data_IF_557863730725
#
_entry.id   IF_557863730725
#
_cell.length_a   1.000
_cell.length_b   1.000
_cell.length_c   1.000
_cell.angle_alpha   90.00
_cell.angle_beta   90.00
_cell.angle_gamma   90.00
#
_symmetry.space_group_name_H-M   'P 1'
#
loop_
_entity.id
_entity.type
_entity.pdbx_description
1 polymer ?
#
# COMPACT_ATOMS: atom_id res chain seq x y z
N UNK A 1 -16.12 3.36 32.48
CA UNK A 1 -15.00 2.93 31.88
C UNK A 1 -15.39 3.10 29.99
N UNK A 2 -14.96 4.42 29.86
CA UNK A 2 -14.90 4.43 27.96
C UNK A 2 -14.35 3.09 27.31
N UNK A 3 -14.86 1.83 26.83
CA UNK A 3 -14.31 1.09 25.80
C UNK A 3 -14.19 1.74 24.78
N UNK A 4 -13.02 2.58 24.86
CA UNK A 4 -11.90 3.02 23.19
C UNK A 4 -11.98 1.53 22.62
N UNK A 5 -12.69 1.36 21.74
CA UNK A 5 -12.37 0.38 20.47
C UNK A 5 -12.05 1.68 19.96
N UNK A 6 -10.50 2.09 20.16
CA UNK A 6 -9.54 2.84 18.88
C UNK A 6 -9.82 2.38 17.60
N UNK A 7 -10.59 2.46 16.69
CA UNK A 7 -10.78 1.99 15.73
C UNK A 7 -10.09 2.88 14.89
N UNK A 8 -8.77 2.86 14.73
CA UNK A 8 -7.64 3.84 13.66
C UNK A 8 -9.00 4.30 12.53
N UNK A 9 -9.28 5.80 12.15
CA UNK A 9 -10.13 6.09 11.46
C UNK A 9 -9.36 5.78 9.85
N UNK A 10 -9.99 5.86 9.11
CA UNK A 10 -9.93 5.72 7.19
C UNK A 10 -9.27 6.87 7.05
N UNK A 11 -7.61 6.98 6.68
CA UNK A 11 -7.25 8.06 6.30
C UNK A 11 -6.26 7.67 4.87
N UNK A 12 -6.96 8.39 3.95
CA UNK A 12 -6.59 7.85 2.53
C UNK A 12 -4.93 8.24 2.18
N UNK A 13 -4.19 9.12 3.17
CA UNK A 13 -2.92 9.59 2.76
C UNK A 13 -2.09 8.53 3.40
N UNK A 14 -2.41 7.53 4.47
CA UNK A 14 -1.88 6.56 5.42
C UNK A 14 -2.06 5.28 4.58
N UNK A 15 -3.11 4.68 4.17
CA UNK A 15 -3.71 3.74 2.85
C UNK A 15 -2.52 3.60 1.81
N UNK A 16 -2.72 4.86 1.26
CA UNK A 16 -1.48 5.42 0.32
C UNK A 16 0.18 5.21 0.44
N UNK A 17 0.43 5.80 1.72
CA UNK A 17 1.84 5.25 2.18
C UNK A 17 1.70 3.67 2.38
N UNK A 18 0.50 3.06 3.16
CA UNK A 18 0.91 1.28 2.86
C UNK A 18 1.40 0.79 1.90
N UNK A 19 0.31 1.27 0.65
CA UNK A 19 0.46 0.75 -0.89
C UNK A 19 1.61 1.04 -0.90
N UNK A 20 2.05 1.82 -1.12
CA UNK A 20 3.94 1.91 -1.35
C UNK A 20 4.48 1.42 -0.95
N UNK A 21 5.01 1.47 0.71
CA UNK A 21 5.57 0.52 1.37
C UNK A 21 5.28 -0.62 0.98
N UNK A 22 4.66 -1.90 0.62
CA UNK A 22 4.17 -2.66 0.55
C UNK A 22 4.73 -2.87 -0.95
N UNK A 23 4.36 -2.25 -1.36
CA UNK A 23 4.74 -2.74 -3.12
C UNK A 23 6.29 -2.16 -3.52
N UNK A 24 6.66 -1.34 -2.71
CA UNK A 24 8.43 -1.37 -2.93
C UNK A 24 8.89 -2.67 -1.73
N UNK A 25 8.51 -3.19 -0.44
CA UNK A 25 9.17 -3.92 0.33
C UNK A 25 9.00 -5.52 -0.84
N UNK A 26 7.99 -5.59 -1.51
CA UNK A 26 7.33 -7.30 -1.89
C UNK A 26 8.27 -7.20 -3.26
N UNK A 27 8.65 -6.00 -4.12
CA UNK A 27 9.53 -5.85 -5.45
C UNK A 27 10.88 -6.11 -5.15
N UNK A 28 11.33 -5.45 -3.67
CA UNK A 28 12.64 -5.55 -3.61
C UNK A 28 12.91 -7.15 -2.47
N UNK A 29 11.86 -7.81 -2.03
CA UNK A 29 12.60 -9.04 -1.64
C UNK A 29 12.41 -10.21 -2.80
N UNK A 30 12.03 -9.90 -3.81
CA UNK A 30 12.09 -10.82 -5.22
C UNK A 30 11.32 -11.82 -5.36
N UNK A 31 10.11 -11.80 -4.23
CA UNK A 31 8.95 -12.67 -3.86
C UNK A 31 8.19 -13.02 -5.44
N UNK A 32 8.22 -12.49 -6.15
CA UNK A 32 6.99 -12.42 -7.76
C UNK A 32 8.22 -11.62 -8.94
N UNK A 33 8.31 -12.95 -10.00
CA UNK A 33 8.47 -12.75 -10.98
C UNK A 33 8.16 -11.07 -12.12
N UNK A 34 6.67 -11.33 -11.63
CA UNK A 34 5.21 -10.02 -11.92
C UNK A 34 5.11 -9.01 -10.83
N UNK A 35 6.17 -7.53 -11.25
CA UNK A 35 6.19 -6.77 -10.42
C UNK A 35 5.30 -6.02 -10.06
N UNK A 36 3.74 -6.40 -9.23
CA UNK A 36 2.99 -5.95 -9.28
C UNK A 36 2.40 -6.64 -7.41
N UNK A 37 1.73 -6.01 -6.54
CA UNK A 37 0.99 -6.18 -5.72
C UNK A 37 -0.46 -6.27 -5.81
N UNK A 38 -0.92 -6.95 -5.08
CA UNK A 38 -2.66 -6.88 -4.89
C UNK A 38 -2.70 -6.82 -3.60
N UNK A 39 -4.05 -5.94 -3.51
CA UNK A 39 -4.99 -5.52 -2.30
C UNK A 39 -6.19 -5.85 -2.61
N UNK A 40 -6.92 -6.73 -1.49
CA UNK A 40 -8.85 -6.05 -1.36
C UNK A 40 -8.63 -4.66 -0.97
N UNK A 41 -9.61 -4.08 -1.97
CA UNK A 41 -9.56 -3.18 -1.23
C UNK A 41 -11.06 -2.77 -1.97
N UNK A 42 -12.12 -2.37 -1.12
CA UNK A 42 -13.99 -1.67 -1.14
C UNK A 42 -13.56 -0.51 -1.77
N UNK A 43 -14.91 -0.57 -3.07
CA UNK A 43 -14.45 0.40 -4.01
C UNK A 43 -14.77 1.98 -3.12
N UNK A 44 -15.47 1.91 -2.20
CA UNK A 44 -15.56 3.47 -1.63
C UNK A 44 -14.14 4.29 -0.98
N UNK A 45 -13.63 2.81 -0.63
CA UNK A 45 -12.05 3.49 0.06
C UNK A 45 -11.15 3.61 -1.27
N UNK A 46 -11.49 3.01 -2.40
CA UNK A 46 -10.28 3.50 -3.60
C UNK A 46 -10.89 5.00 -4.30
N UNK A 47 -12.30 5.24 -3.88
CA UNK A 47 -13.07 6.08 -4.87
C UNK A 47 -12.39 7.31 -3.26
N UNK A 48 -11.76 7.17 -2.03
CA UNK A 48 -11.74 8.37 -1.31
C UNK A 48 -10.53 8.36 -1.75
N UNK A 49 -9.26 7.32 -2.16
CA UNK A 49 -7.79 7.24 -2.23
C UNK A 49 -8.06 8.06 -3.32
N UNK A 50 -8.85 8.08 -4.67
CA UNK A 50 -8.70 8.69 -5.71
C UNK A 50 -9.04 10.09 -5.65
N UNK A 51 -9.73 10.55 -4.97
CA UNK A 51 -10.49 11.84 -4.51
C UNK A 51 -9.22 12.47 -3.67
N UNK A 52 -8.45 11.75 -3.23
CA UNK A 52 -7.89 12.63 -2.15
C UNK A 52 -6.40 13.59 -2.49
N UNK A 53 -6.65 14.62 -2.43
CA UNK A 53 -6.02 15.83 -3.48
C UNK A 53 -3.69 15.86 -3.19
N UNK A 54 -3.70 15.38 -2.30
CA UNK A 54 -2.64 14.76 -1.97
C UNK A 54 -1.70 13.43 -2.31
N UNK A 55 -1.65 13.13 -3.53
CA UNK A 55 -1.23 11.91 -4.52
C UNK A 55 0.54 11.53 -4.29
N UNK A 56 1.24 12.04 -3.17
CA UNK A 56 2.51 12.08 -3.51
C UNK A 56 3.48 10.63 -3.29
N UNK A 57 2.18 9.58 -2.61
CA UNK A 57 2.79 8.26 -2.12
C UNK A 57 2.40 8.38 -3.36
N UNK A 58 1.20 7.74 -4.29
CA UNK A 58 1.24 7.19 -6.00
C UNK A 58 2.16 7.51 -6.98
N UNK A 59 2.79 9.01 -6.52
CA UNK A 59 3.95 8.95 -7.64
C UNK A 59 4.80 7.59 -7.59
N UNK A 60 4.98 7.61 -9.05
CA UNK A 60 5.14 6.05 -9.95
C UNK A 60 5.08 4.93 -9.41
N UNK A 61 3.83 4.99 -9.15
CA UNK A 61 2.94 3.68 -8.71
C UNK A 61 2.16 3.41 -10.06
N UNK A 62 1.49 2.88 -11.05
CA UNK A 62 0.94 2.45 -11.79
C UNK A 62 -0.42 1.17 -11.07
N UNK A 63 -1.50 2.12 -10.97
CA UNK A 63 -3.00 1.20 -9.66
C UNK A 63 -3.53 1.01 -11.21
N UNK A 64 -3.97 -0.61 -11.03
CA UNK A 64 -5.21 -0.97 -12.08
C UNK A 64 -6.13 -1.71 -10.99
N UNK A 65 -7.60 -0.80 -11.12
CA UNK A 65 -8.87 -1.31 -10.37
C UNK A 65 -10.00 -2.13 -11.04
N UNK A 66 -9.67 -3.97 -10.36
CA UNK A 66 -11.12 -4.23 -10.45
C UNK A 66 -12.46 -4.06 -9.70
N UNK A 67 -13.01 -2.97 -10.46
CA UNK A 67 -14.38 -3.04 -9.76
C UNK A 67 -15.43 -4.08 -9.48
N UNK A 68 -14.81 -5.27 -10.10
CA UNK A 68 -15.64 -6.01 -9.95
C UNK A 68 -15.55 -7.32 -8.77
N UNK A 69 -13.84 -7.46 -8.89
CA UNK A 69 -13.07 -7.86 -7.84
C UNK A 69 -13.09 -7.87 -6.45
N UNK A 70 -13.12 -6.06 -6.45
CA UNK A 70 -12.95 -5.14 -5.87
C UNK A 70 -11.20 -5.45 -5.11
N UNK A 71 -10.56 -5.64 -6.61
CA UNK A 71 -9.28 -5.77 -6.15
C UNK A 71 -8.16 -4.62 -6.93
N UNK A 72 -7.20 -3.50 -6.46
CA UNK A 72 -6.66 -3.37 -6.63
C UNK A 72 -4.83 -3.48 -6.86
N UNK A 73 -4.61 -3.82 -8.67
CA UNK A 73 -3.51 -4.11 -8.51
C UNK A 73 -2.11 -2.89 -8.43
N UNK A 74 -1.03 -3.47 -8.04
CA UNK A 74 -0.08 -1.61 -7.79
C UNK A 74 1.39 -2.23 -8.80
N UNK A 75 1.86 -1.68 -9.47
CA UNK A 75 2.87 -2.06 -10.00
C UNK A 75 3.93 -0.39 -9.83
N UNK A 76 5.42 -0.94 -9.59
CA UNK A 76 6.08 0.08 -9.69
C UNK A 76 7.18 0.11 -11.06
N UNK A 77 7.84 1.31 -11.29
CA UNK A 77 9.27 1.24 -11.73
C UNK A 77 10.79 1.56 -10.90
N UNK A 78 11.60 0.98 -12.07
CA UNK A 78 12.71 0.61 -11.20
C UNK A 78 13.60 1.93 -10.70
N UNK A 79 12.88 3.14 -11.14
CA UNK A 79 13.64 3.82 -10.80
C UNK A 79 13.01 4.65 -9.40
N UNK A 80 12.05 4.16 -8.97
CA UNK A 80 11.44 4.11 -7.50
C UNK A 80 12.29 2.93 -6.86
N UNK A 81 12.74 1.83 -6.98
CA UNK A 81 13.15 1.00 -6.47
C UNK A 81 14.45 1.40 -6.21
N UNK A 82 15.26 1.44 -7.09
CA UNK A 82 16.72 2.09 -7.01
C UNK A 82 17.04 3.22 -6.07
N UNK A 83 15.51 3.79 -5.94
CA UNK A 83 15.92 5.16 -4.90
C UNK A 83 15.88 4.63 -3.23
N UNK A 84 15.00 3.66 -3.16
CA UNK A 84 15.40 2.21 -2.40
C UNK A 84 16.25 1.66 -1.97
N UNK A 85 16.91 1.16 -2.96
CA UNK A 85 17.87 0.22 -2.20
C UNK A 85 19.17 1.38 -2.38
N UNK A 86 19.18 2.29 -2.68
CA UNK A 86 19.97 3.56 -1.88
C UNK A 86 19.79 4.23 -0.48
N UNK A 87 18.67 3.86 -0.28
CA UNK A 87 18.79 4.03 1.18
C UNK A 87 18.34 2.41 1.86
N UNK A 88 19.36 1.93 2.25
CA UNK A 88 19.07 0.49 3.22
C UNK A 88 18.29 1.02 4.30
N UNK A 89 18.11 1.87 4.78
CA UNK A 89 17.24 2.18 5.99
C UNK A 89 15.32 2.25 5.32
N UNK A 90 15.48 2.36 4.20
CA UNK A 90 13.85 2.25 3.48
C UNK A 90 13.42 1.33 3.41
N UNK A 91 14.15 0.22 3.28
CA UNK A 91 14.33 -1.14 2.51
C UNK A 91 13.87 -1.76 4.00
N UNK A 92 14.45 -1.44 4.95
CA UNK A 92 14.25 -1.91 6.31
C UNK A 92 12.68 -1.58 6.98
N UNK A 93 12.81 -0.37 6.38
CA UNK A 93 11.53 0.33 6.78
C UNK A 93 10.05 0.19 6.27
N UNK A 94 10.97 -0.40 4.95
CA UNK A 94 9.59 -1.01 4.54
C UNK A 94 8.64 -2.37 4.92
N UNK A 95 9.58 -3.40 5.12
CA UNK A 95 9.66 -4.67 5.62
C UNK A 95 8.88 -4.34 6.76
N UNK A 96 9.24 -3.36 8.30
CA UNK A 96 8.84 -3.12 9.10
C UNK A 96 7.09 -2.63 9.18
N UNK A 97 7.24 -2.06 8.12
CA UNK A 97 5.89 -1.12 7.72
C UNK A 97 4.70 -2.07 6.90
N UNK A 98 5.01 -2.84 6.64
CA UNK A 98 4.25 -3.85 5.82
C UNK A 98 3.23 -4.84 6.92
N UNK A 99 4.49 -5.36 7.91
CA UNK A 99 4.49 -6.25 8.94
C UNK A 99 3.30 -5.26 9.94
N UNK A 100 3.86 -4.32 10.44
CA UNK A 100 3.14 -3.21 12.09
C UNK A 100 1.70 -3.00 11.18
N UNK A 101 1.94 -2.33 10.20
CA UNK A 101 0.76 -1.63 9.41
C UNK A 101 -0.80 -2.65 8.69
N UNK A 102 -0.17 -3.52 8.22
CA UNK A 102 -1.35 -4.71 7.55
C UNK A 102 -2.12 -5.04 8.86
N UNK A 103 -1.82 -5.41 10.37
CA UNK A 103 -3.01 -5.30 11.03
C UNK A 103 -3.64 -4.27 11.67
N UNK A 104 -3.08 -2.85 11.53
CA UNK A 104 -3.60 -1.87 11.81
C UNK A 104 -4.99 -1.40 10.90
N UNK A 105 -4.34 -1.82 9.10
CA UNK A 105 -5.11 -1.47 8.56
C UNK A 105 -6.24 -2.20 7.63
N UNK A 106 -5.87 -3.62 8.30
CA UNK A 106 -6.63 -4.29 7.61
C UNK A 106 -8.20 -4.57 7.69
N UNK A 107 -8.61 -3.89 7.97
CA UNK A 107 -10.12 -3.80 8.20
C UNK A 107 -10.74 -2.99 7.02
N UNK A 108 -9.60 -1.83 6.06
CA UNK A 108 -9.84 -1.41 5.19
C UNK A 108 -9.07 -1.80 3.77
N UNK A 109 -7.46 -2.34 4.17
CA UNK A 109 -6.95 -3.11 2.65
C UNK A 109 -6.43 -3.99 3.03
N UNK A 110 -6.18 -5.26 2.22
CA UNK A 110 -5.90 -6.36 2.80
C UNK A 110 -4.33 -7.23 1.55
N UNK A 111 -3.57 -7.16 1.47
CA UNK A 111 -2.63 -7.82 0.59
C UNK A 111 -3.24 -9.38 0.30
N UNK A 112 -3.34 -9.22 -1.02
CA UNK A 112 -3.93 -10.64 -1.90
C UNK A 112 -2.75 -10.96 -2.29
N UNK A 113 -2.49 -12.66 -2.40
CA UNK A 113 -1.06 -13.43 -2.61
C UNK A 113 -1.85 -14.01 -4.21
#
# INVERSE_FOLDING_TARGET
MDNNNDTVPFSPILIMEFIRQTTVARCLSGESADIAVRFKLAKSYYDEITAFPLKAQLIRLKLDYDEKAEILTVRTDEVLLNRFREQKSLVEIAGKYEGQYAERYKKFIEIVE
#
